data_IF_575510312983
#
_entry.id   IF_575510312983
#
_cell.length_a   1.000
_cell.length_b   1.000
_cell.length_c   1.000
_cell.angle_alpha   90.00
_cell.angle_beta   90.00
_cell.angle_gamma   90.00
#
_symmetry.space_group_name_H-M   'P 1'
#
loop_
_entity.id
_entity.type
_entity.pdbx_description
1 polymer ?
#
# COMPACT_ATOMS: atom_id res chain seq x y z
N UNK A 1 -27.89 4.60 36.48
CA UNK A 1 -27.18 3.16 35.81
C UNK A 1 -26.15 4.27 35.63
N UNK A 2 -25.07 4.48 35.92
CA UNK A 2 -23.56 4.98 35.89
C UNK A 2 -23.05 4.67 34.30
N UNK A 3 -23.02 5.08 33.60
CA UNK A 3 -23.05 4.13 32.04
C UNK A 3 -21.49 4.33 31.80
N UNK A 4 -20.73 5.01 32.46
CA UNK A 4 -19.26 4.83 32.12
C UNK A 4 -18.84 3.69 32.94
N UNK A 5 -19.47 3.44 34.12
CA UNK A 5 -18.89 2.19 35.02
C UNK A 5 -19.29 0.88 34.33
N UNK A 6 -20.45 0.95 33.67
CA UNK A 6 -21.01 -0.26 33.25
C UNK A 6 -20.39 -1.02 31.64
N UNK A 7 -20.12 0.68 31.48
CA UNK A 7 -19.02 -0.18 29.77
C UNK A 7 -17.65 -0.43 30.21
N UNK A 8 -17.21 0.39 31.42
CA UNK A 8 -15.94 -0.43 31.93
C UNK A 8 -15.33 -1.26 32.61
N UNK A 9 -16.56 -1.94 33.43
CA UNK A 9 -17.12 -3.40 33.80
C UNK A 9 -16.85 -4.98 32.38
N UNK A 10 -17.62 -3.68 31.21
CA UNK A 10 -17.74 -4.60 30.07
C UNK A 10 -16.66 -4.93 29.64
N UNK A 11 -15.51 -3.75 29.21
CA UNK A 11 -14.19 -4.33 28.69
C UNK A 11 -13.16 -5.03 29.45
N UNK A 12 -13.33 -4.48 30.36
CA UNK A 12 -12.56 -5.77 32.00
C UNK A 12 -12.94 -7.00 31.68
N UNK A 13 -14.23 -7.67 31.60
CA UNK A 13 -14.79 -8.75 31.37
C UNK A 13 -13.80 -9.52 29.75
N UNK A 14 -13.97 -8.41 29.01
CA UNK A 14 -13.72 -8.85 27.72
C UNK A 14 -11.92 -9.34 27.83
N UNK A 15 -11.74 -8.47 28.39
CA UNK A 15 -10.03 -8.47 28.20
C UNK A 15 -9.53 -9.60 28.91
N UNK A 16 -10.48 -10.22 30.04
CA UNK A 16 -9.92 -11.43 31.07
C UNK A 16 -10.34 -12.31 30.26
N UNK A 17 -11.41 -12.42 29.26
CA UNK A 17 -11.31 -13.88 28.14
C UNK A 17 -10.20 -14.08 26.97
N UNK A 18 -10.00 -12.79 26.65
CA UNK A 18 -9.08 -12.19 25.51
C UNK A 18 -7.76 -12.96 26.20
N UNK A 19 -7.00 -12.49 27.32
CA UNK A 19 -6.10 -13.28 27.79
C UNK A 19 -6.20 -14.68 28.13
N UNK A 20 -7.05 -15.21 28.00
CA UNK A 20 -7.73 -16.54 28.39
C UNK A 20 -7.21 -17.33 27.03
N UNK A 21 -7.66 -16.80 25.99
CA UNK A 21 -7.49 -17.34 24.98
C UNK A 21 -6.36 -17.24 24.01
N UNK A 22 -5.81 -15.92 23.99
CA UNK A 22 -4.84 -15.35 23.24
C UNK A 22 -3.07 -15.37 23.69
N UNK A 23 -2.35 -16.26 23.41
CA UNK A 23 -0.83 -15.99 23.82
C UNK A 23 -0.38 -14.70 23.84
N UNK A 24 0.26 -14.02 24.79
CA UNK A 24 0.84 -13.17 24.46
C UNK A 24 1.95 -13.13 25.85
N UNK A 25 3.24 -12.36 25.97
CA UNK A 25 4.22 -11.94 26.16
C UNK A 25 3.41 -10.62 27.33
N UNK A 26 4.84 -10.29 28.83
CA UNK A 26 4.89 -9.67 29.98
C UNK A 26 4.39 -8.20 29.59
N UNK A 27 5.42 -7.99 28.34
CA UNK A 27 5.23 -6.42 27.55
C UNK A 27 4.02 -6.52 26.69
N UNK A 28 3.61 -7.16 26.05
CA UNK A 28 2.00 -7.39 25.45
C UNK A 28 1.11 -7.24 25.86
N UNK A 29 1.26 -8.11 26.92
CA UNK A 29 -0.07 -7.74 28.15
C UNK A 29 0.13 -6.21 28.84
N UNK A 30 1.03 -5.84 29.10
CA UNK A 30 1.17 -4.62 29.72
C UNK A 30 0.18 -3.14 28.76
N UNK A 31 0.77 -3.26 27.64
CA UNK A 31 0.29 -2.54 26.48
C UNK A 31 -1.10 -2.63 26.34
N UNK A 32 -1.74 -3.68 26.55
CA UNK A 32 -3.30 -4.29 25.95
C UNK A 32 -3.72 -3.89 27.57
N UNK A 33 -3.85 -3.65 28.88
CA UNK A 33 -4.09 -3.13 30.18
C UNK A 33 -4.05 -1.95 29.84
N UNK A 34 -3.00 -1.27 29.26
CA UNK A 34 -2.99 0.20 29.24
C UNK A 34 -4.19 0.80 28.02
N UNK A 35 -3.76 0.11 26.84
CA UNK A 35 -5.10 0.27 25.88
C UNK A 35 -6.56 0.22 26.43
N UNK A 36 -6.94 -0.92 27.20
CA UNK A 36 -8.16 -1.30 27.79
C UNK A 36 -8.41 -0.35 29.09
N UNK A 37 -7.72 0.10 29.93
CA UNK A 37 -7.59 1.14 30.47
C UNK A 37 -8.00 2.82 30.23
N UNK A 38 -7.28 2.83 28.87
CA UNK A 38 -7.55 4.06 27.87
C UNK A 38 -9.75 4.12 27.64
N UNK A 39 -9.66 3.14 27.46
CA UNK A 39 -11.44 2.96 27.83
C UNK A 39 -11.43 2.35 26.07
N UNK A 40 -10.46 1.65 25.00
CA UNK A 40 -10.75 1.06 24.02
C UNK A 40 -11.39 -0.42 24.04
N UNK A 41 -11.50 -1.68 23.27
CA UNK A 41 -11.86 -2.86 23.03
C UNK A 41 -10.67 -3.34 22.59
N UNK A 42 -10.51 -5.10 23.31
CA UNK A 42 -9.41 -5.81 22.44
C UNK A 42 -9.72 -5.90 21.57
N UNK A 43 -10.49 -5.80 20.67
CA UNK A 43 -11.31 -6.01 19.40
C UNK A 43 -11.24 -4.67 18.22
N UNK A 44 -11.24 -3.40 19.08
CA UNK A 44 -10.73 -2.12 18.43
C UNK A 44 -9.00 -2.18 18.29
N UNK A 45 -9.00 -1.78 17.34
CA UNK A 45 -7.55 -0.94 16.81
C UNK A 45 -7.37 0.78 16.85
N UNK A 46 -5.90 1.13 16.19
CA UNK A 46 -5.81 2.31 16.45
C UNK A 46 -5.96 2.83 15.25
N UNK A 47 -6.14 2.24 14.09
CA UNK A 47 -6.10 2.62 13.09
C UNK A 47 -7.16 2.47 12.09
N UNK A 48 -8.49 1.78 12.58
CA UNK A 48 -9.15 1.30 12.14
C UNK A 48 -9.09 0.54 10.98
N UNK A 49 -7.91 -0.19 11.06
CA UNK A 49 -7.67 -1.55 10.30
C UNK A 49 -8.91 -2.36 9.81
N UNK A 50 -9.50 -3.74 9.39
CA UNK A 50 -10.27 -4.65 9.21
C UNK A 50 -9.17 -5.61 8.55
N UNK A 51 -10.06 -6.42 8.68
CA UNK A 51 -9.42 -8.13 8.02
C UNK A 51 -10.12 -8.09 6.49
N UNK A 52 -10.50 -7.03 5.78
CA UNK A 52 -11.63 -7.11 4.59
C UNK A 52 -12.38 -8.23 4.01
N UNK A 53 -13.23 -8.78 5.84
CA UNK A 53 -14.60 -9.01 5.62
C UNK A 53 -15.18 -8.25 6.53
N UNK A 54 -14.87 -7.11 6.93
CA UNK A 54 -15.89 -5.88 7.78
C UNK A 54 -15.37 -6.15 9.17
N UNK A 55 -14.67 -7.05 9.41
CA UNK A 55 -14.36 -6.83 10.99
C UNK A 55 -13.00 -6.40 11.32
N UNK A 56 -12.67 -5.47 12.07
CA UNK A 56 -11.55 -5.24 12.56
C UNK A 56 -10.51 -5.78 13.54
N UNK A 57 -9.32 -5.67 13.27
CA UNK A 57 -8.05 -6.26 13.48
C UNK A 57 -8.18 -6.32 14.83
N UNK A 58 -7.61 -7.28 15.40
CA UNK A 58 -7.41 -6.75 17.40
C UNK A 58 -6.39 -5.86 17.49
N UNK A 59 -6.68 -5.33 18.51
CA UNK A 59 -5.56 -3.73 18.96
C UNK A 59 -3.99 -4.94 18.78
N UNK A 60 -3.81 -6.18 19.67
CA UNK A 60 -2.61 -7.18 19.87
C UNK A 60 -1.85 -7.54 18.20
N UNK A 61 -2.38 -7.75 16.97
CA UNK A 61 -2.12 -7.76 16.62
C UNK A 61 -1.53 -6.91 15.15
N UNK A 62 -2.28 -5.77 15.51
CA UNK A 62 -1.67 -4.16 15.33
C UNK A 62 -0.10 -4.31 15.97
N UNK A 63 -0.10 -4.29 17.39
CA UNK A 63 0.50 -3.66 18.16
C UNK A 63 1.98 -4.97 17.60
N UNK A 64 1.43 -6.24 17.35
CA UNK A 64 2.76 -7.15 16.60
C UNK A 64 3.59 -6.91 15.56
N UNK A 65 2.33 -6.48 14.96
CA UNK A 65 2.98 -5.70 13.24
C UNK A 65 3.80 -4.75 13.39
N UNK A 66 3.22 -3.60 14.58
CA UNK A 66 4.09 -2.46 14.44
C UNK A 66 5.30 -2.56 15.04
N UNK A 67 5.49 -3.41 16.16
CA UNK A 67 6.64 -4.16 16.48
C UNK A 67 7.78 -4.94 15.41
N UNK A 68 7.20 -5.68 14.80
CA UNK A 68 7.97 -6.45 14.04
C UNK A 68 8.47 -4.99 12.92
N UNK A 69 7.79 -3.98 12.72
CA UNK A 69 8.21 -3.41 11.74
C UNK A 69 9.48 -2.27 12.60
N UNK A 70 9.02 -1.99 13.73
CA UNK A 70 10.15 -1.65 14.08
C UNK A 70 11.43 -2.76 14.20
N UNK A 71 11.26 -3.54 15.14
CA UNK A 71 12.56 -4.27 14.72
C UNK A 71 13.25 -4.58 13.20
N UNK A 72 12.83 -4.82 12.24
CA UNK A 72 12.88 -4.91 11.13
C UNK A 72 13.72 -3.45 10.58
N UNK A 73 13.12 -2.53 10.88
CA UNK A 73 13.77 -1.28 10.42
C UNK A 73 15.04 -0.89 11.08
N UNK A 74 15.56 -1.28 12.38
CA UNK A 74 15.76 -1.03 13.67
C UNK A 74 17.46 -1.64 12.88
N UNK A 75 17.33 -2.88 12.10
CA UNK A 75 18.68 -3.70 11.74
C UNK A 75 19.09 -2.83 10.50
N UNK A 76 18.48 -1.86 9.76
CA UNK A 76 18.49 -1.31 8.54
C UNK A 76 19.40 -0.21 8.69
N UNK A 77 20.12 0.56 7.29
CA UNK A 77 20.47 2.14 7.39
C UNK A 77 19.11 3.02 6.82
N UNK A 78 19.54 3.88 6.45
CA UNK A 78 18.16 5.17 6.66
C UNK A 78 17.84 5.03 4.97
N UNK A 79 18.63 4.62 4.13
CA UNK A 79 17.96 4.40 3.01
C UNK A 79 17.39 3.31 2.67
N UNK A 80 17.74 2.43 3.11
CA UNK A 80 16.73 0.97 3.09
C UNK A 80 15.35 1.03 3.94
N UNK A 81 15.62 1.42 5.15
CA UNK A 81 14.42 2.18 5.54
C UNK A 81 13.35 2.77 4.81
N UNK A 82 13.54 3.92 4.42
CA UNK A 82 12.78 4.84 3.68
C UNK A 82 12.64 3.65 2.62
N UNK A 83 13.08 3.36 1.62
CA UNK A 83 12.59 2.28 0.85
C UNK A 83 11.73 1.02 1.49
N UNK A 84 12.19 0.51 2.21
CA UNK A 84 11.24 -0.36 3.06
C UNK A 84 9.79 -0.02 3.48
N UNK A 85 9.89 1.20 3.88
CA UNK A 85 8.42 1.90 4.25
C UNK A 85 7.43 2.52 2.74
N UNK A 86 8.74 2.76 2.30
CA UNK A 86 7.74 2.84 0.73
C UNK A 86 6.84 1.77 0.50
N UNK A 87 7.87 0.94 0.34
CA UNK A 87 7.26 -0.33 -0.24
C UNK A 87 5.82 -1.03 0.71
N UNK A 88 6.08 -0.70 1.95
CA UNK A 88 4.76 -0.97 2.68
C UNK A 88 3.98 -0.31 2.51
N UNK A 89 4.10 1.27 2.18
CA UNK A 89 2.89 2.31 1.56
C UNK A 89 2.30 1.77 0.44
N UNK A 90 2.69 0.86 -0.26
CA UNK A 90 3.00 0.57 -1.53
C UNK A 90 2.85 2.15 -2.45
N UNK A 91 4.48 2.79 -1.97
CA UNK A 91 4.56 3.68 -3.25
C UNK A 91 5.51 3.30 -3.69
N UNK A 92 6.27 3.59 -5.01
CA UNK A 92 7.02 3.12 -6.27
C UNK A 92 8.08 4.46 -5.74
N UNK A 93 9.39 3.26 -5.21
CA UNK A 93 10.61 4.05 -4.85
C UNK A 93 11.33 4.05 -6.50
N UNK A 94 12.45 4.54 -6.37
CA UNK A 94 13.40 4.99 -7.21
C UNK A 94 14.03 3.11 -7.74
N UNK A 95 14.50 2.62 -6.56
CA UNK A 95 14.72 1.17 -7.46
C UNK A 95 13.78 0.05 -7.56
N UNK A 96 11.99 0.17 -6.73
CA UNK A 96 11.49 -0.37 -7.69
C UNK A 96 11.10 -0.01 -9.28
N UNK A 97 10.85 1.56 -9.31
CA UNK A 97 10.72 2.06 -10.97
C UNK A 97 12.12 1.62 -11.92
N UNK A 98 13.57 1.31 -11.26
CA UNK A 98 14.18 1.00 -11.82
C UNK A 98 14.01 -0.46 -12.10
N UNK A 99 13.49 -1.41 -11.30
CA UNK A 99 13.23 -2.56 -11.72
C UNK A 99 12.16 -3.36 -12.69
N UNK A 100 10.89 -2.23 -12.68
CA UNK A 100 9.87 -2.04 -14.11
C UNK A 100 10.80 -1.80 -14.83
N UNK A 101 11.37 -0.81 -14.89
CA UNK A 101 12.48 0.01 -16.29
C UNK A 101 13.22 -1.24 -16.69
N UNK A 102 13.72 -1.70 -16.38
CA UNK A 102 14.90 -2.62 -16.70
C UNK A 102 13.96 -4.15 -17.08
N UNK A 103 12.43 -4.42 -16.55
CA UNK A 103 11.88 -5.68 -17.31
C UNK A 103 11.26 -4.92 -18.39
N UNK A 104 10.97 -3.76 -18.64
CA UNK A 104 10.41 -3.32 -19.50
C UNK A 104 11.35 -3.03 -20.77
N UNK A 105 12.11 -3.01 -20.85
CA UNK A 105 13.92 -2.69 -21.76
C UNK A 105 13.97 -4.17 -22.35
N UNK A 106 13.68 -5.18 -21.31
CA UNK A 106 14.32 -6.72 -21.76
C UNK A 106 12.95 -7.11 -22.69
N UNK A 107 11.21 -7.06 -21.90
CA UNK A 107 10.66 -7.39 -22.71
C UNK A 107 10.04 -6.86 -24.44
N UNK A 108 10.94 -5.36 -24.43
CA UNK A 108 10.85 -4.61 -25.56
C UNK A 108 11.75 -5.02 -26.38
N UNK A 109 13.04 -5.48 -26.19
CA UNK A 109 14.23 -6.06 -26.45
C UNK A 109 13.83 -7.49 -27.72
N UNK A 110 12.82 -8.39 -26.79
CA UNK A 110 12.47 -9.28 -27.08
C UNK A 110 11.11 -9.56 -28.13
N UNK A 111 10.53 -8.49 -28.08
CA UNK A 111 9.44 -8.18 -28.83
C UNK A 111 10.01 -7.80 -30.39
N UNK A 112 11.05 -6.98 -30.42
CA UNK A 112 11.98 -6.36 -31.19
C UNK A 112 12.26 -7.43 -31.76
N UNK A 113 13.06 -8.35 -31.72
CA UNK A 113 13.40 -9.45 -32.07
C UNK A 113 12.38 -10.27 -32.79
N UNK A 114 10.88 -10.67 -32.46
CA UNK A 114 10.12 -11.26 -33.11
C UNK A 114 9.38 -10.66 -34.37
N UNK A 115 9.19 -9.18 -34.01
CA UNK A 115 8.88 -8.75 -34.79
C UNK A 115 9.66 -8.32 -36.05
N UNK A 116 10.84 -8.28 -36.10
CA UNK A 116 12.03 -8.68 -37.21
C UNK A 116 12.04 -9.86 -37.61
N UNK A 117 12.26 -10.96 -37.24
CA UNK A 117 12.06 -12.25 -37.20
C UNK A 117 10.77 -12.56 -38.07
N UNK A 118 9.16 -12.22 -37.85
CA UNK A 118 8.18 -11.98 -38.26
C UNK A 118 7.75 -11.22 -39.65
N UNK A 119 8.85 -10.28 -40.03
CA UNK A 119 8.83 -9.01 -40.93
C UNK A 119 7.40 -7.83 -40.63
N UNK A 120 7.04 -7.26 -38.86
CA UNK A 120 6.04 -6.77 -38.57
C UNK A 120 7.03 -5.47 -38.27
N UNK A 121 7.89 -4.94 -38.27
CA UNK A 121 8.51 -3.79 -37.84
C UNK A 121 7.78 -2.84 -38.90
N UNK A 122 7.24 -2.61 -39.46
CA UNK A 122 7.01 -1.34 -40.24
C UNK A 122 5.44 -1.47 -39.64
N UNK A 123 4.72 -2.54 -39.44
CA UNK A 123 3.13 -2.54 -39.25
C UNK A 123 3.58 -2.39 -38.21
N UNK A 124 4.01 -2.21 -37.23
CA UNK A 124 4.00 -2.02 -35.40
C UNK A 124 4.65 -0.61 -35.42
N UNK A 125 5.48 -0.42 -36.35
CA UNK A 125 5.69 1.20 -36.24
C UNK A 125 4.90 1.65 -37.00
N UNK A 126 3.74 1.80 -38.08
CA UNK A 126 2.62 2.43 -38.39
C UNK A 126 1.53 2.58 -37.04
N UNK A 127 1.27 1.38 -36.43
CA UNK A 127 0.57 1.45 -35.17
C UNK A 127 0.68 2.40 -34.01
N UNK A 128 2.23 2.33 -33.77
CA UNK A 128 2.92 3.15 -32.93
C UNK A 128 2.42 4.83 -33.14
N UNK A 129 2.30 5.09 -34.44
CA UNK A 129 2.34 6.70 -35.18
C UNK A 129 0.74 6.99 -34.71
N UNK A 130 -0.10 6.10 -35.48
CA UNK A 130 -1.60 6.05 -35.29
C UNK A 130 -1.31 6.36 -33.68
N UNK A 131 -1.37 5.59 -32.98
CA UNK A 131 -1.60 5.24 -30.98
C UNK A 131 -0.98 6.85 -31.14
N UNK A 132 0.26 7.65 -31.43
CA UNK A 132 0.85 9.36 -30.76
C UNK A 132 -0.46 9.93 -31.53
N UNK A 133 -0.71 9.78 -32.79
CA UNK A 133 -1.88 11.01 -33.29
C UNK A 133 -2.72 11.10 -32.75
N UNK A 134 -3.41 9.88 -32.14
CA UNK A 134 -4.98 9.97 -31.14
C UNK A 134 -4.63 10.37 -30.42
N UNK A 135 -3.08 9.94 -29.33
CA UNK A 135 -3.08 10.56 -28.11
C UNK A 135 -2.90 12.01 -28.36
N UNK A 136 -2.44 12.47 -29.14
CA UNK A 136 -2.31 14.02 -29.19
C UNK A 136 -3.67 14.73 -29.68
N UNK A 137 -4.10 14.58 -29.97
CA UNK A 137 -6.06 14.46 -30.94
C UNK A 137 -7.02 14.71 -29.38
N UNK A 138 -6.67 13.52 -28.94
CA UNK A 138 -7.55 13.70 -27.60
C UNK A 138 -6.70 14.63 -26.51
N UNK A 139 -5.27 15.07 -26.72
CA UNK A 139 -4.86 16.19 -25.00
C UNK A 139 -5.90 17.40 -26.22
N UNK A 140 -5.52 17.64 -27.26
CA UNK A 140 -6.15 18.75 -27.90
C UNK A 140 -7.45 18.89 -27.78
N UNK A 141 -8.26 17.80 -28.11
CA UNK A 141 -10.03 18.09 -27.29
C UNK A 141 -10.19 18.70 -26.27
N UNK A 142 -9.09 17.59 -25.03
CA UNK A 142 -9.70 17.57 -23.62
C UNK A 142 -9.20 19.51 -22.92
N UNK A 143 -8.01 19.84 -23.52
CA UNK A 143 -7.71 21.15 -23.53
C UNK A 143 -8.55 22.20 -24.02
N UNK A 144 -9.18 21.76 -25.19
CA UNK A 144 -10.38 22.61 -25.61
C UNK A 144 -11.69 23.00 -25.14
N UNK A 145 -12.23 21.71 -24.51
CA UNK A 145 -13.44 21.45 -23.77
C UNK A 145 -13.14 21.63 -22.07
N UNK A 146 -12.23 21.19 -21.63
CA UNK A 146 -11.99 21.46 -19.68
C UNK A 146 -10.75 22.68 -19.83
N UNK A 147 -10.24 23.58 -20.79
CA UNK A 147 -9.03 24.60 -20.65
C UNK A 147 -7.62 23.69 -20.22
N UNK A 148 -6.72 24.31 -20.31
CA UNK A 148 -5.20 24.06 -20.28
C UNK A 148 -4.98 22.98 -18.98
N UNK A 149 -5.06 21.71 -19.56
CA UNK A 149 -4.93 20.27 -18.05
C UNK A 149 -3.33 21.05 -17.70
N UNK A 150 -3.06 21.02 -16.52
CA UNK A 150 -1.78 20.71 -15.61
C UNK A 150 -0.98 19.56 -16.67
N UNK A 151 0.72 19.65 -17.21
CA UNK A 151 1.37 18.83 -17.56
C UNK A 151 1.23 17.54 -16.32
N UNK A 152 -0.07 16.37 -16.97
CA UNK A 152 -0.12 15.61 -16.11
C UNK A 152 -0.40 13.84 -17.02
N UNK A 153 -0.28 12.93 -16.53
CA UNK A 153 0.20 11.99 -16.63
C UNK A 153 -0.42 10.91 -18.29
N UNK A 154 0.07 12.03 -18.90
CA UNK A 154 0.16 11.57 -20.55
C UNK A 154 1.26 12.11 -21.34
N UNK A 155 1.99 12.51 -20.56
CA UNK A 155 2.86 12.88 -21.15
C UNK A 155 4.40 12.20 -21.61
N UNK A 156 4.04 10.97 -21.18
CA UNK A 156 4.97 9.95 -21.79
C UNK A 156 4.56 9.22 -23.51
N UNK A 157 3.44 10.10 -23.98
CA UNK A 157 3.15 9.72 -25.78
C UNK A 157 3.76 10.57 -26.12
N UNK A 158 4.43 11.92 -25.79
CA UNK A 158 5.02 12.69 -26.48
C UNK A 158 6.59 12.47 -26.93
#
# INVERSE_FOLDING_TARGET
MNITSDRQRFLQDELNRYEKSTPMNEAERKVLHEWVAAGNSVHENSCNAEDGHGNYIDFLDIYREEQDIRDTLSTMDDEEKEEYLAELRGEDTIKSLRKQLHELSYKSDVYEKVLRRHKLIEEAEALMEEGRALSRAFDEWAEAEMGKLSEGELSWLK
#
